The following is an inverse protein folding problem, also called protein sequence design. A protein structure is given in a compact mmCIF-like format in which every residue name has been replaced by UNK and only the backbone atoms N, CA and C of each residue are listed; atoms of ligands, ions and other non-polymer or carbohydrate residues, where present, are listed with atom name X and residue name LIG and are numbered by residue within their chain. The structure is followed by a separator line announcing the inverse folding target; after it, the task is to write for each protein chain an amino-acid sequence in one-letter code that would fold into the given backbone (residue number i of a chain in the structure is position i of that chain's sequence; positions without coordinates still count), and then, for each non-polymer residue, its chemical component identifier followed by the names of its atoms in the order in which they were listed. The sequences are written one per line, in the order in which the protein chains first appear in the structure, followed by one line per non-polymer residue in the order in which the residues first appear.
data_IF_474148428141
#
_entry.id   IF_474148428141
#
_cell.length_a   1.000
_cell.length_b   1.000
_cell.length_c   1.000
_cell.angle_alpha   90.00
_cell.angle_beta   90.00
_cell.angle_gamma   90.00
#
_symmetry.space_group_name_H-M   'P 1'
#
loop_
_entity.id
_entity.type
_entity.pdbx_description
1 polymer ?
#
# COMPACT_ATOMS: atom_id res chain seq x y z
N UNK A 1 12.05 -5.76 2.05
CA UNK A 1 10.15 -4.90 2.35
C UNK A 1 9.85 -5.41 2.54
N UNK A 2 8.97 -6.32 3.85
CA UNK A 2 7.65 -6.76 3.85
C UNK A 2 7.27 -5.08 2.73
N UNK A 3 6.01 -5.28 1.59
CA UNK A 3 5.05 -4.44 1.37
C UNK A 3 4.94 -3.62 3.01
N UNK A 4 5.43 -2.77 3.29
CA UNK A 4 4.78 -2.21 4.79
C UNK A 4 3.83 -1.42 4.12
N UNK A 5 2.89 -1.78 4.56
CA UNK A 5 0.69 -1.62 4.07
C UNK A 5 1.53 -0.13 4.97
N UNK A 6 0.41 0.59 4.51
CA UNK A 6 0.06 1.78 4.93
C UNK A 6 -0.81 2.04 6.11
N UNK A 7 0.10 1.57 7.29
CA UNK A 7 -0.31 2.29 8.98
C UNK A 7 -1.40 3.29 9.35
N UNK A 8 -1.13 3.65 8.23
CA UNK A 8 -1.83 5.57 8.49
C UNK A 8 -2.96 5.51 8.05
N UNK A 9 -3.26 4.54 7.22
CA UNK A 9 -4.54 4.48 6.37
C UNK A 9 -5.49 3.44 7.22
N UNK A 10 -6.61 4.34 7.55
CA UNK A 10 -7.68 4.33 8.19
C UNK A 10 -9.08 3.49 7.79
N UNK A 11 -9.03 3.67 6.78
CA UNK A 11 -9.97 3.42 5.53
C UNK A 11 -9.24 3.36 3.88
N UNK A 12 -9.80 2.20 3.18
CA UNK A 12 -9.37 2.02 1.96
C UNK A 12 -10.01 1.42 1.33
N UNK A 13 -11.02 2.64 0.26
CA UNK A 13 -11.95 1.34 -1.28
C UNK A 13 -11.36 1.80 -2.47
N UNK A 14 -11.25 0.55 -3.24
CA UNK A 14 -10.40 0.92 -4.38
C UNK A 14 -11.28 1.21 -5.91
N UNK A 15 -12.64 1.17 -5.27
CA UNK A 15 -13.70 1.28 -6.38
C UNK A 15 -14.16 -0.33 -7.08
N UNK A 16 -13.58 -1.33 -6.60
CA UNK A 16 -13.64 -2.62 -7.32
C UNK A 16 -14.41 -3.70 -6.55
N UNK A 17 -14.74 -2.84 -5.45
CA UNK A 17 -15.39 -3.68 -4.42
C UNK A 17 -15.62 -3.27 -2.93
N UNK A 18 -16.87 -3.47 -2.27
CA UNK A 18 -17.74 -2.88 -1.39
C UNK A 18 -16.67 -3.59 0.30
N UNK A 19 -15.51 -3.43 0.08
CA UNK A 19 -14.61 -3.89 0.88
C UNK A 19 -13.45 -2.78 1.46
N UNK A 20 -13.25 -2.87 2.52
CA UNK A 20 -12.08 -2.02 3.02
C UNK A 20 -10.73 -3.05 3.12
N UNK A 21 -9.76 -2.08 2.26
CA UNK A 21 -8.61 -2.55 1.81
C UNK A 21 -7.37 -2.43 2.77
N UNK A 22 -7.83 -1.28 3.75
CA UNK A 22 -6.79 -1.25 5.07
C UNK A 22 -6.61 -2.09 5.89
N UNK A 23 -5.92 -1.55 7.17
CA UNK A 23 -5.34 -2.99 7.86
C UNK A 23 -6.91 -2.94 8.84
N UNK A 24 -7.42 -2.12 8.97
CA UNK A 24 -8.54 -2.11 10.20
C UNK A 24 -9.86 -3.00 9.71
N UNK A 25 -9.79 -2.81 8.26
CA UNK A 25 -11.12 -3.65 7.93
C UNK A 25 -12.58 -3.43 8.16
N UNK A 26 -12.34 -1.82 7.90
CA UNK A 26 -13.69 -1.06 8.62
C UNK A 26 -15.11 -1.58 7.77
N UNK A 27 -16.10 -2.05 8.50
CA UNK A 27 -17.21 -2.43 8.01
C UNK A 27 -18.02 -1.68 6.57
N UNK A 28 -17.95 -2.14 5.77
CA UNK A 28 -18.97 -0.98 4.59
C UNK A 28 -20.18 -1.68 4.08
N UNK A 29 -21.23 -0.49 4.14
CA UNK A 29 -22.29 -0.73 3.73
C UNK A 29 -22.94 -0.60 2.80
N UNK A 30 -22.95 -0.89 1.68
CA UNK A 30 -23.70 -0.34 0.56
C UNK A 30 -24.72 0.06 0.15
N UNK A 31 -25.41 1.19 0.05
CA UNK A 31 -26.79 1.62 -0.31
C UNK A 31 -26.68 2.00 -1.86
N UNK A 32 -26.98 1.18 -2.72
CA UNK A 32 -26.98 1.74 -4.24
C UNK A 32 -26.18 1.93 -5.05
N UNK A 33 -25.48 2.17 -4.50
CA UNK A 33 -23.97 2.22 -5.13
C UNK A 33 -23.75 0.76 -6.11
N UNK A 34 -23.08 1.47 -7.40
CA UNK A 34 -22.72 0.24 -7.74
C UNK A 34 -20.62 0.46 -8.26
N UNK A 35 -20.41 -1.06 -8.52
CA UNK A 35 -18.55 -1.01 -9.51
C UNK A 35 -19.79 -0.95 -10.70
N UNK A 36 -18.80 0.53 -11.34
CA UNK A 36 -18.78 0.46 -12.65
C UNK A 36 -17.71 0.26 -13.42
N UNK A 37 -17.63 -0.58 -14.49
CA UNK A 37 -16.70 -0.42 -15.48
C UNK A 37 -16.81 0.43 -16.95
N UNK A 38 -17.83 1.16 -16.43
CA UNK A 38 -18.02 2.58 -16.97
C UNK A 38 -17.34 3.45 -17.48
N UNK A 39 -16.62 4.24 -16.21
CA UNK A 39 -15.22 5.10 -15.64
C UNK A 39 -14.67 4.68 -14.80
N UNK A 40 -13.46 4.62 -14.75
CA UNK A 40 -12.27 4.20 -13.79
C UNK A 40 -11.38 5.40 -13.53
N UNK A 41 -10.72 5.47 -12.95
CA UNK A 41 -9.22 6.44 -12.86
C UNK A 41 -8.22 5.30 -13.10
N UNK A 42 -8.42 3.75 -12.02
CA UNK A 42 -7.28 2.92 -12.00
C UNK A 42 -8.47 1.78 -11.84
N UNK A 43 -7.48 0.43 -11.89
CA UNK A 43 -8.49 -1.23 -11.57
C UNK A 43 -9.18 -1.61 -12.76
N UNK A 44 -9.82 -0.15 -13.35
CA UNK A 44 -10.92 -0.48 -14.42
C UNK A 44 -12.23 -0.40 -13.92
N UNK A 45 -12.37 -0.49 -12.67
CA UNK A 45 -13.51 -0.19 -12.12
C UNK A 45 -13.60 1.31 -10.87
N UNK A 46 -14.90 1.94 -10.67
CA UNK A 46 -15.11 2.61 -9.77
C UNK A 46 -16.23 2.92 -9.32
N UNK A 47 -16.51 3.15 -8.24
CA UNK A 47 -17.82 3.21 -7.43
C UNK A 47 -19.01 4.20 -8.18
N UNK A 48 -19.82 4.21 -8.79
CA UNK A 48 -20.79 4.94 -9.24
C UNK A 48 -22.02 5.16 -8.23
N UNK A 49 -22.16 6.76 -8.14
CA UNK A 49 -23.84 7.18 -7.51
C UNK A 49 -24.25 7.62 -8.47
N UNK A 50 -25.54 7.50 -8.24
CA UNK A 50 -26.93 7.81 -9.07
C UNK A 50 -27.70 9.30 -8.63
N UNK A 51 -27.32 9.72 -7.73
CA UNK A 51 -27.96 10.93 -6.87
C UNK A 51 -28.64 10.51 -5.98
N UNK A 52 -29.00 9.24 -5.51
CA UNK A 52 -29.52 8.63 -4.67
C UNK A 52 -28.78 7.39 -3.51
N UNK A 53 -28.41 6.90 -4.59
CA UNK A 53 -27.10 6.31 -3.71
C UNK A 53 -25.80 6.47 -2.92
N UNK A 54 -25.60 5.89 -1.53
CA UNK A 54 -24.48 5.87 -0.69
C UNK A 54 -23.60 4.94 -0.41
N UNK A 55 -22.63 5.18 0.07
CA UNK A 55 -21.21 3.84 0.98
C UNK A 55 -21.59 3.97 1.59
N UNK A 56 -21.99 3.53 2.82
CA UNK A 56 -21.73 3.44 4.42
C UNK A 56 -20.43 3.06 4.95
N UNK A 57 -19.96 3.68 5.95
CA UNK A 57 -18.79 3.00 6.39
C UNK A 57 -19.30 3.02 8.28
N UNK A 58 -18.40 2.34 9.66
CA UNK A 58 -18.44 2.55 10.87
C UNK A 58 -17.29 3.83 10.73
N UNK A 59 -17.63 4.59 11.95
CA UNK A 59 -17.08 5.89 12.26
C UNK A 59 -15.43 5.47 12.22
N UNK A 60 -14.66 5.94 11.75
CA UNK A 60 -13.43 6.14 12.14
C UNK A 60 -12.58 7.40 13.23
N UNK A 61 -13.64 8.29 13.48
CA UNK A 61 -12.96 9.62 13.92
C UNK A 61 -12.74 9.43 15.23
N UNK A 62 -13.08 8.63 15.74
CA UNK A 62 -12.48 8.53 17.57
C UNK A 62 -10.71 8.69 17.60
N UNK A 63 -10.39 8.32 16.26
CA UNK A 63 -8.38 8.16 15.95
C UNK A 63 -8.31 9.92 15.49
N UNK A 64 -8.96 10.22 14.83
CA UNK A 64 -9.05 11.65 14.05
C UNK A 64 -9.35 12.83 14.41
N UNK A 65 -10.46 12.89 15.03
CA UNK A 65 -11.52 14.10 15.27
C UNK A 65 -10.74 15.41 15.73
N UNK A 66 -9.38 15.09 17.12
CA UNK A 66 -8.85 16.04 17.05
C UNK A 66 -7.26 16.36 16.96
N UNK A 67 -6.93 15.19 15.68
CA UNK A 67 -5.16 14.81 15.39
C UNK A 67 -5.12 15.59 14.00
N UNK A 68 -4.23 15.13 13.50
CA UNK A 68 -4.37 15.49 11.94
C UNK A 68 -4.55 14.43 11.18
N UNK A 69 -5.03 14.33 9.76
CA UNK A 69 -5.71 13.57 9.17
C UNK A 69 -5.73 13.88 7.63
N UNK A 70 -5.65 12.62 6.68
CA UNK A 70 -6.00 13.46 5.41
C UNK A 70 -6.80 12.26 4.60
N UNK A 71 -8.25 13.16 3.62
CA UNK A 71 -9.12 12.46 3.26
C UNK A 71 -8.95 12.57 1.69
N UNK A 72 -8.90 11.61 1.24
CA UNK A 72 -8.49 12.11 -0.43
C UNK A 72 -8.81 11.00 -0.96
N UNK A 73 -9.28 11.38 -2.54
CA UNK A 73 -10.21 10.31 -3.63
C UNK A 73 -10.01 10.75 -4.63
N UNK A 74 -10.14 10.00 -6.01
CA UNK A 74 -10.32 10.68 -7.25
C UNK A 74 -12.26 10.97 -7.70
N UNK A 75 -12.21 11.69 -8.11
CA UNK A 75 -14.01 11.79 -8.63
C UNK A 75 -14.02 12.11 -10.01
N UNK A 76 -15.35 11.72 -10.42
CA UNK A 76 -15.28 11.94 -11.95
C UNK A 76 -17.00 12.52 -12.01
N UNK A 77 -17.28 13.83 -11.50
CA UNK A 77 -18.77 14.33 -11.58
C UNK A 77 -19.03 14.25 -13.16
N UNK A 78 -20.41 13.47 -13.10
CA UNK A 78 -21.34 13.37 -14.83
C UNK A 78 -21.68 14.57 -14.86
N UNK A 79 -22.11 15.21 -13.80
CA UNK A 79 -23.20 16.42 -14.24
C UNK A 79 -22.82 17.39 -12.58
N UNK A 80 -23.45 18.23 -12.91
CA UNK A 80 -23.23 19.77 -12.04
C UNK A 80 -24.16 18.81 -10.95
N UNK A 81 -23.44 18.63 -9.44
CA UNK A 81 -23.87 18.03 -8.69
C UNK A 81 -23.95 18.87 -7.30
N UNK A 82 -25.44 19.13 -6.61
CA UNK A 82 -25.48 19.63 -4.90
C UNK A 82 -24.90 19.04 -4.04
N UNK A 83 -24.22 17.98 -3.97
CA UNK A 83 -24.25 16.56 -2.85
C UNK A 83 -22.70 17.01 -2.46
N UNK A 84 -22.62 16.14 -1.44
CA UNK A 84 -21.16 16.19 -0.15
C UNK A 84 -20.71 15.00 -0.89
N UNK A 85 -19.26 14.66 -1.18
CA UNK A 85 -18.73 13.70 -1.73
C UNK A 85 -18.45 12.64 -0.28
N UNK A 86 -18.77 12.90 1.03
CA UNK A 86 -18.22 12.32 1.97
C UNK A 86 -18.89 13.70 3.32
N UNK A 87 -19.35 12.97 4.34
CA UNK A 87 -20.12 12.72 5.24
C UNK A 87 -19.74 12.19 6.58
N UNK A 88 -18.79 12.67 7.50
CA UNK A 88 -18.50 12.23 8.66
C UNK A 88 -19.82 11.63 9.58
N UNK A 89 -20.84 12.21 9.64
CA UNK A 89 -22.09 12.12 10.29
C UNK A 89 -23.37 12.12 9.03
N UNK A 90 -23.84 10.65 9.28
CA UNK A 90 -24.96 11.03 8.45
C UNK A 90 -25.86 10.78 9.62
N UNK A 91 -27.02 12.24 9.10
CA UNK A 91 -27.87 12.55 9.81
C UNK A 91 -29.26 11.62 9.83
N UNK A 92 -29.96 11.20 10.93
CA UNK A 92 -31.53 11.07 10.82
C UNK A 92 -32.54 12.05 11.29
N UNK A 93 -31.88 12.96 10.86
CA UNK A 93 -32.93 14.25 11.62
C UNK A 93 -31.98 15.39 11.20
N UNK A 94 -32.68 16.74 11.88
CA UNK A 94 -32.03 18.56 11.55
C UNK A 94 -30.58 18.59 12.70
N UNK A 95 -30.02 17.15 12.40
CA UNK A 95 -28.70 17.47 13.65
C UNK A 95 -27.27 18.19 12.28
N UNK A 96 -26.90 19.00 12.90
CA UNK A 96 -25.28 19.73 12.61
C UNK A 96 -24.50 19.22 13.61
N UNK A 97 -23.72 18.20 13.26
CA UNK A 97 -22.39 17.64 14.04
C UNK A 97 -21.49 16.75 12.40
N UNK A 98 -20.20 16.85 13.18
CA UNK A 98 -19.03 16.09 12.42
C UNK A 98 -18.22 17.13 11.42
N UNK A 99 -18.16 16.45 10.27
CA UNK A 99 -17.59 17.51 9.12
C UNK A 99 -18.54 16.72 7.77
N UNK A 100 -18.62 17.53 6.87
CA UNK A 100 -18.90 17.63 5.59
C UNK A 100 -18.49 18.52 4.35
N UNK A 101 -18.21 17.46 3.54
CA UNK A 101 -17.77 17.60 2.08
C UNK A 101 -17.88 18.12 1.07
N UNK A 102 -18.23 19.01 0.56
CA UNK A 102 -19.10 19.37 -1.02
C UNK A 102 -20.64 19.35 -0.72
N UNK A 103 -20.99 20.07 0.20
CA UNK A 103 -22.85 20.82 0.21
C UNK A 103 -22.84 21.43 -0.73
N UNK A 104 -24.08 21.35 -1.36
CA UNK A 104 -23.86 22.59 -2.50
C UNK A 104 -23.50 22.56 -3.52
N UNK A 105 -22.68 21.40 -3.53
CA UNK A 105 -21.82 21.12 -4.82
C UNK A 105 -20.01 21.45 -4.14
N UNK A 106 -19.80 21.88 -3.17
CA UNK A 106 -18.63 23.09 -3.17
C UNK A 106 -18.08 23.44 -1.26
N UNK A 107 -19.00 23.11 -0.85
CA UNK A 107 -19.19 23.88 0.70
C UNK A 107 -18.89 22.88 1.64
N UNK A 108 -17.62 23.15 2.45
CA UNK A 108 -17.34 22.54 3.82
C UNK A 108 -17.85 22.90 5.08
N UNK A 109 -18.44 22.03 5.88
CA UNK A 109 -19.15 22.26 7.20
C UNK A 109 -18.25 21.19 8.71
N UNK A 110 -18.11 22.00 9.16
CA UNK A 110 -17.50 20.98 10.64
C UNK A 110 -17.87 22.06 11.93
N UNK A 111 -18.57 20.62 12.79
CA UNK A 111 -19.21 21.20 14.17
C UNK A 111 -18.38 20.62 15.11
N UNK A 112 -18.21 20.64 16.58
CA UNK A 112 -17.41 19.93 17.46
C UNK A 112 -18.79 19.23 18.61
N UNK A 113 -20.16 19.88 18.04
CA UNK A 113 -21.24 19.64 18.55
C UNK A 113 -22.57 19.03 17.97
N UNK A 114 -23.44 17.90 18.55
CA UNK A 114 -24.23 17.92 17.60
C UNK A 114 -25.79 19.11 18.07
N UNK A 115 -25.70 19.95 17.69
CA UNK A 115 -26.72 21.36 17.81
C UNK A 115 -26.70 21.79 15.95
N UNK A 116 -28.00 22.92 15.65
CA UNK A 116 -28.12 23.48 14.71
C UNK A 116 -26.91 24.24 14.36
N UNK A 117 -25.94 24.29 14.92
CA UNK A 117 -24.84 25.29 13.94
C UNK A 117 -23.70 24.72 13.56
N UNK A 118 -22.98 25.03 13.28
CA UNK A 118 -21.25 25.02 12.82
C UNK A 118 -20.65 26.00 13.28
N UNK A 119 -19.56 25.54 14.41
CA UNK A 119 -19.04 26.14 15.38
C UNK A 119 -17.30 26.14 14.89
N UNK A 120 -16.90 25.07 13.98
CA UNK A 120 -15.36 24.78 14.32
C UNK A 120 -15.59 25.47 12.49
N UNK A 121 -16.19 25.34 11.31
CA UNK A 121 -16.42 26.51 10.13
C UNK A 121 -17.52 25.94 9.33
N UNK A 122 -18.32 26.97 9.04
CA UNK A 122 -19.84 26.81 8.34
C UNK A 122 -19.67 27.61 6.54
N UNK A 123 -19.80 26.63 5.53
CA UNK A 123 -19.81 27.34 4.93
C UNK A 123 -18.80 27.65 3.73
N UNK A 124 -17.69 26.71 4.46
CA UNK A 124 -16.31 27.54 3.69
C UNK A 124 -16.58 27.10 2.39
N UNK A 125 -15.47 26.71 1.12
CA UNK A 125 -15.58 26.30 -0.04
C UNK A 125 -14.19 25.69 -0.11
N UNK A 126 -14.70 24.32 -0.14
CA UNK A 126 -13.44 23.58 0.27
C UNK A 126 -13.12 22.77 -1.07
N UNK A 127 -14.09 22.63 -2.34
CA UNK A 127 -13.78 22.32 -3.07
C UNK A 127 -14.59 22.86 -4.00
N UNK A 128 -14.38 22.63 -5.83
CA UNK A 128 -15.50 22.54 -6.52
C UNK A 128 -16.26 21.18 -7.48
N UNK A 129 -16.94 21.96 -8.72
CA UNK A 129 -17.21 20.59 -9.71
C UNK A 129 -16.47 20.60 -10.99
N UNK A 130 -16.09 19.93 -11.37
CA UNK A 130 -15.73 19.86 -12.51
C UNK A 130 -16.25 18.36 -13.13
N UNK A 131 -17.01 18.91 -14.26
CA UNK A 131 -17.81 17.67 -15.11
C UNK A 131 -16.84 17.70 -15.98
N UNK A 132 -17.24 15.86 -16.31
CA UNK A 132 -16.47 15.01 -17.19
C UNK A 132 -15.38 14.84 -17.47
N UNK A 133 -14.54 14.87 -16.08
CA UNK A 133 -12.94 15.04 -16.02
C UNK A 133 -12.82 14.18 -14.69
N UNK A 134 -11.47 13.27 -14.25
CA UNK A 134 -10.80 12.63 -13.15
C UNK A 134 -10.21 14.06 -12.52
N UNK A 135 -10.53 14.01 -10.85
CA UNK A 135 -9.95 14.94 -10.14
C UNK A 135 -9.42 14.49 -8.82
N UNK A 136 -8.47 14.74 -8.33
CA UNK A 136 -8.54 14.36 -7.24
C UNK A 136 -8.60 15.52 -6.34
N UNK A 137 -8.79 14.45 -5.13
CA UNK A 137 -8.98 15.62 -4.10
C UNK A 137 -8.60 15.28 -3.11
N UNK A 138 -8.02 15.96 -2.28
CA UNK A 138 -7.54 15.89 -0.79
C UNK A 138 -7.87 16.92 0.57
N UNK A 139 -8.44 17.11 1.09
CA UNK A 139 -8.75 17.46 2.43
C UNK A 139 -7.64 16.92 3.77
N UNK A 140 -6.99 17.92 3.91
CA UNK A 140 -6.15 17.42 5.19
C UNK A 140 -6.01 18.99 6.53
N UNK A 141 -5.85 17.62 7.60
CA UNK A 141 -5.82 18.87 9.04
C UNK A 141 -4.37 18.64 9.07
N UNK A 142 -3.34 19.46 9.11
CA UNK A 142 -2.21 19.56 9.89
C UNK A 142 -2.39 20.78 11.11
N UNK A 143 -2.21 20.07 12.87
CA UNK A 143 -2.24 20.64 14.08
C UNK A 143 -4.01 21.67 13.42
N UNK A 144 -3.79 22.96 14.01
CA UNK A 144 -4.99 23.69 13.03
C UNK A 144 -5.01 24.26 11.75
N UNK A 145 -4.95 23.97 10.96
CA UNK A 145 -4.61 24.29 10.05
C UNK A 145 -5.52 23.12 8.65
N UNK A 146 -6.57 23.85 8.05
CA UNK A 146 -7.10 22.78 7.38
C UNK A 146 -6.41 23.34 5.53
N UNK A 147 -6.18 22.29 5.24
CA UNK A 147 -5.98 22.24 3.70
C UNK A 147 -6.73 21.93 2.18
N UNK A 148 -6.96 22.60 1.63
CA UNK A 148 -7.59 21.60 0.75
C UNK A 148 -6.88 21.56 -0.67
N UNK A 149 -7.08 20.50 -1.31
CA UNK A 149 -5.93 20.24 -2.90
C UNK A 149 -6.95 19.82 -3.97
N UNK A 150 -6.63 20.39 -4.88
CA UNK A 150 -6.94 19.61 -6.72
C UNK A 150 -6.19 19.69 -7.50
N UNK A 151 -6.35 18.23 -7.44
CA UNK A 151 -4.97 17.88 -8.48
C UNK A 151 -3.73 18.12 -7.79
N UNK A 152 -3.54 17.99 -6.33
CA UNK A 152 -2.49 18.20 -6.32
C UNK A 152 -1.65 19.44 -5.84
N UNK A 153 -2.51 20.73 -6.54
CA UNK A 153 -2.22 22.30 -6.08
C UNK A 153 -3.04 22.28 -5.02
N UNK A 154 -2.40 23.47 -4.38
CA UNK A 154 -3.43 24.29 -3.08
C UNK A 154 -4.64 24.81 -3.69
N UNK A 155 -5.83 24.46 -2.89
CA UNK A 155 -7.04 24.85 -3.45
C UNK A 155 -7.57 25.68 -2.22
N UNK A 156 -7.22 25.32 -0.71
CA UNK A 156 -7.69 26.59 0.19
C UNK A 156 -6.70 25.86 1.00
N UNK A 157 -6.46 26.79 2.35
CA UNK A 157 -5.76 27.22 3.13
C UNK A 157 -6.22 28.12 4.24
N UNK A 158 -7.00 27.39 5.24
CA UNK A 158 -7.76 27.98 6.58
C UNK A 158 -7.49 27.54 8.01
N UNK A 159 -7.51 28.37 8.81
CA UNK A 159 -7.39 28.28 10.39
C UNK A 159 -8.94 26.77 10.58
N UNK A 160 -8.22 25.54 11.19
CA UNK A 160 -9.75 24.50 11.82
C UNK A 160 -8.97 24.04 13.28
N UNK A 161 -9.92 24.94 13.97
CA UNK A 161 -9.75 24.35 15.83
C UNK A 161 -10.54 23.76 16.00
N UNK A 162 -10.71 23.46 17.42
CA UNK A 162 -11.29 22.23 18.00
C UNK A 162 -11.71 21.15 17.91
N UNK A 163 -12.41 19.66 18.38
CA UNK A 163 -12.30 18.40 18.26
C UNK A 163 -13.81 18.81 17.19
N UNK A 164 -13.49 17.63 16.30
CA UNK A 164 -14.55 17.38 15.33
C UNK A 164 -15.68 16.38 16.11
N UNK A 165 -17.27 16.72 16.35
CA UNK A 165 -18.00 16.19 16.81
C UNK A 165 -18.20 14.78 15.89
N UNK A 166 -17.87 13.55 16.73
CA UNK A 166 -17.47 12.44 16.74
C UNK A 166 -18.40 11.11 17.45
N UNK A 167 -19.66 10.42 17.22
CA UNK A 167 -20.24 9.78 18.22
C UNK A 167 -20.18 8.54 17.39
N UNK A 168 -20.10 7.60 17.57
CA UNK A 168 -20.15 5.83 17.08
C UNK A 168 -21.40 5.20 16.50
N UNK A 169 -22.49 6.01 17.50
CA UNK A 169 -24.29 5.54 16.91
C UNK A 169 -24.32 6.09 15.73
N UNK A 170 -23.57 6.98 15.26
CA UNK A 170 -23.34 7.67 13.70
C UNK A 170 -22.60 6.95 12.69
N UNK A 171 -23.37 6.51 11.77
CA UNK A 171 -22.28 6.02 10.58
C UNK A 171 -21.73 7.45 9.62
N UNK A 172 -20.72 7.18 8.80
CA UNK A 172 -20.03 8.03 7.97
C UNK A 172 -20.28 7.57 6.41
N UNK A 173 -20.79 8.50 5.85
CA UNK A 173 -21.47 8.11 4.27
C UNK A 173 -20.25 8.86 3.24
N UNK A 174 -20.69 8.26 2.48
CA UNK A 174 -19.65 8.75 0.86
C UNK A 174 -21.02 8.75 -0.05
N UNK A 175 -20.49 10.15 -0.78
CA UNK A 175 -21.96 10.60 -1.79
C UNK A 175 -23.18 11.02 -1.19
N UNK A 176 -23.13 11.35 0.48
CA UNK A 176 -24.60 11.83 0.83
C UNK A 176 -24.47 12.27 2.30
N UNK A 177 -25.19 12.80 2.96
CA UNK A 177 -25.02 13.16 4.33
C UNK A 177 -25.89 13.04 4.97
N UNK A 178 -27.58 13.32 4.43
CA UNK A 178 -28.68 12.75 5.67
C UNK A 178 -29.59 12.05 5.00
N UNK A 179 -30.79 11.54 5.78
CA UNK A 179 -31.69 10.98 4.77
C UNK A 179 -33.28 11.96 4.52
N UNK A 180 -33.80 12.22 3.47
CA UNK A 180 -34.93 12.64 3.21
C UNK A 180 -34.64 13.57 2.22
N UNK A 181 -33.12 13.86 1.98
CA UNK A 181 -33.05 15.28 0.92
C UNK A 181 -32.21 14.68 -0.45
N UNK A 182 -33.38 14.11 -1.51
CA UNK A 182 -32.56 13.60 -3.16
C UNK A 182 -31.87 14.81 -3.65
N UNK A 183 -32.05 16.10 -3.36
CA UNK A 183 -31.64 17.18 -4.13
C UNK A 183 -30.00 17.27 -3.64
N UNK A 184 -29.48 16.95 -2.81
CA UNK A 184 -28.29 17.08 -2.03
C UNK A 184 -27.27 15.79 -1.89
N UNK A 185 -27.74 14.99 -2.97
CA UNK A 185 -26.76 13.67 -3.43
C UNK A 185 -25.36 14.35 -4.38
N UNK A 186 -24.42 13.14 -4.10
CA UNK A 186 -23.17 13.33 -5.47
C UNK A 186 -23.67 12.12 -6.70
N UNK A 187 -23.69 12.84 -7.46
CA UNK A 187 -23.66 12.15 -8.87
C UNK A 187 -22.17 11.91 -9.49
N UNK A 188 -21.57 11.04 -9.70
CA UNK A 188 -20.62 10.55 -10.44
C UNK A 188 -20.09 9.29 -10.05
N UNK A 189 -19.00 9.19 -10.23
CA UNK A 189 -17.72 8.55 -9.77
C UNK A 189 -16.71 8.47 -8.99
N UNK A 190 -16.36 8.00 -7.67
CA UNK A 190 -15.61 7.80 -6.93
C UNK A 190 -14.81 6.73 -7.20
N UNK A 191 -13.13 7.20 -7.06
CA UNK A 191 -12.02 5.94 -7.15
C UNK A 191 -11.35 6.32 -6.12
N UNK A 192 -10.61 5.05 -5.47
CA UNK A 192 -9.25 5.06 -4.60
C UNK A 192 -10.24 6.19 -3.27
N UNK A 193 -10.95 6.11 -2.64
CA UNK A 193 -11.13 6.69 -1.43
C UNK A 193 -10.57 6.69 -0.46
N UNK A 194 -9.63 7.07 0.18
CA UNK A 194 -8.77 7.24 1.44
C UNK A 194 -8.88 7.70 2.56
N UNK A 195 -8.91 7.23 3.77
CA UNK A 195 -8.86 8.20 5.57
C UNK A 195 -7.72 7.73 5.72
N UNK A 196 -6.55 8.91 6.24
CA UNK A 196 -5.61 8.49 6.95
C UNK A 196 -5.24 9.34 8.55
N UNK A 197 -4.89 8.70 9.37
CA UNK A 197 -4.50 9.66 10.60
C UNK A 197 -3.40 10.74 10.39
N UNK A 198 -2.58 10.80 9.07
CA UNK A 198 -1.48 11.59 8.92
C UNK A 198 -2.09 12.93 8.56
N UNK A 199 -1.34 14.08 8.36
CA UNK A 199 -1.33 14.75 7.15
C UNK A 199 -0.48 14.48 6.06
N UNK A 200 -0.97 13.73 5.18
CA UNK A 200 -0.01 13.52 4.12
C UNK A 200 0.73 14.49 3.25
N UNK A 201 0.34 15.74 2.94
CA UNK A 201 0.48 17.19 2.30
C UNK A 201 0.24 17.93 3.14
N UNK A 202 1.52 19.42 3.12
CA UNK A 202 0.97 20.27 3.78
C UNK A 202 1.78 21.73 2.75
N UNK A 203 2.22 20.74 1.66
CA UNK A 203 2.93 21.92 -0.11
C UNK A 203 2.30 21.18 -1.46
N UNK A 204 2.30 21.14 -2.19
CA UNK A 204 1.63 21.18 -3.65
C UNK A 204 2.47 19.86 -3.89
N UNK A 205 1.61 19.00 -4.66
CA UNK A 205 1.91 17.35 -4.69
C UNK A 205 1.28 16.92 -6.40
N UNK A 206 2.58 15.92 -6.46
CA UNK A 206 1.98 15.10 -7.36
C UNK A 206 0.52 14.07 -7.07
N UNK A 207 -0.17 13.73 -7.72
CA UNK A 207 -1.31 13.02 -7.41
C UNK A 207 -1.24 11.57 -7.66
N UNK A 208 -1.63 10.75 -6.40
CA UNK A 208 -0.96 9.32 -7.08
C UNK A 208 -1.30 8.77 -8.68
N UNK A 209 -0.38 7.89 -9.38
CA UNK A 209 -0.31 8.06 -10.32
C UNK A 209 -0.81 5.81 -10.78
N UNK A 210 -1.35 5.61 -9.55
CA UNK A 210 -1.32 4.10 -9.31
C UNK A 210 -2.51 3.79 -8.67
N UNK A 211 -3.01 3.12 -8.26
CA UNK A 211 -3.94 2.26 -7.19
C UNK A 211 -2.97 2.27 -5.79
N UNK A 212 -3.58 2.75 -4.69
CA UNK A 212 -3.26 2.54 -3.53
C UNK A 212 -2.59 0.72 -3.23
N UNK A 213 -1.96 1.01 -2.59
CA UNK A 213 -1.12 -0.63 -1.90
C UNK A 213 -2.42 -1.30 -0.89
N UNK A 214 -3.38 -2.44 -1.18
CA UNK A 214 -4.03 -3.00 0.13
C UNK A 214 -3.03 -3.61 0.75
N UNK A 215 -4.02 -3.66 2.31
CA UNK A 215 -2.90 -4.63 3.26
C UNK A 215 -3.45 -5.60 2.99
N UNK A 216 -2.22 -6.30 3.07
CA UNK A 216 -2.39 -8.15 2.94
C UNK A 216 -1.60 -8.47 4.48
N UNK A 217 -2.60 -9.36 5.03
CA UNK A 217 -2.46 -10.03 5.99
C UNK A 217 -1.28 -11.33 5.29
N UNK A 218 -0.23 -10.81 5.75
CA UNK A 218 0.45 -12.21 6.29
C UNK A 218 -0.17 -13.38 6.38
N UNK A 219 -0.40 -14.15 6.39
CA UNK A 219 -0.64 -15.46 6.98
C UNK A 219 0.72 -15.91 7.18
N UNK A 220 0.84 -15.88 8.94
CA UNK A 220 1.65 -16.74 9.47
C UNK A 220 1.16 -18.03 9.53
N UNK A 221 2.20 -19.28 8.85
CA UNK A 221 1.71 -20.22 9.21
C UNK A 221 0.98 -21.01 10.21
N UNK A 222 -0.27 -21.37 9.74
CA UNK A 222 -1.20 -21.60 10.75
C UNK A 222 0.01 -22.88 11.91
N UNK A 223 0.03 -22.34 13.14
CA UNK A 223 0.61 -23.71 14.09
C UNK A 223 -0.18 -24.81 14.43
N UNK A 224 -0.74 -25.65 13.48
CA UNK A 224 -1.07 -26.53 13.56
C UNK A 224 -0.13 -27.51 14.26
N UNK A 225 -0.71 -28.26 15.29
CA UNK A 225 -0.01 -28.98 15.78
C UNK A 225 0.56 -30.45 14.74
N UNK A 226 1.52 -30.33 14.48
CA UNK A 226 2.15 -31.73 13.82
C UNK A 226 2.03 -32.47 14.01
N UNK A 227 1.16 -34.08 13.83
CA UNK A 227 1.45 -35.24 13.98
C UNK A 227 2.86 -35.54 14.32
N UNK A 228 3.41 -36.13 15.28
CA UNK A 228 4.64 -36.56 15.32
C UNK A 228 4.64 -37.36 14.12
N UNK A 229 6.02 -37.22 13.44
CA UNK A 229 6.48 -38.11 12.28
C UNK A 229 6.74 -39.54 12.56
N UNK A 230 5.55 -40.27 11.64
CA UNK A 230 6.02 -41.81 11.22
C UNK A 230 7.17 -41.80 11.13
N UNK A 231 8.00 -42.87 11.89
CA UNK A 231 9.46 -43.70 11.67
C UNK A 231 9.62 -43.62 10.06
N UNK A 232 10.25 -43.41 9.26
CA UNK A 232 10.07 -43.44 8.08
C UNK A 232 10.63 -42.33 6.81
N UNK A 233 10.40 -41.47 6.92
CA UNK A 233 10.91 -40.39 6.16
C UNK A 233 11.90 -38.78 6.97
N UNK A 234 13.13 -39.29 6.75
CA UNK A 234 13.83 -38.47 6.81
C UNK A 234 13.76 -37.16 5.90
N UNK A 235 13.60 -36.35 5.58
CA UNK A 235 14.40 -35.38 4.74
C UNK A 235 15.30 -35.37 4.65
N UNK A 236 15.83 -35.73 3.06
CA UNK A 236 17.02 -35.66 2.58
C UNK A 236 17.22 -33.89 2.68
N UNK A 237 18.21 -33.31 3.52
CA UNK A 237 18.14 -31.84 2.80
C UNK A 237 19.40 -32.27 2.01
N UNK A 238 19.16 -31.39 0.08
CA UNK A 238 20.58 -30.91 -0.58
C UNK A 238 20.41 -29.45 -0.98
N UNK A 239 21.60 -28.61 -1.14
CA UNK A 239 22.69 -28.30 -0.45
C UNK A 239 23.34 -27.29 -1.42
N UNK A 240 23.43 -26.22 -0.77
CA UNK A 240 24.56 -25.28 -1.31
C UNK A 240 24.08 -24.08 -2.22
N UNK A 241 24.60 -22.72 -1.94
CA UNK A 241 24.14 -21.99 -3.62
C UNK A 241 25.17 -22.23 -4.71
N UNK A 242 24.32 -21.91 -5.63
CA UNK A 242 25.02 -22.28 -6.82
C UNK A 242 24.65 -21.65 -8.57
N UNK A 243 26.09 -20.97 -8.71
CA UNK A 243 25.51 -20.34 -9.89
C UNK A 243 26.26 -20.89 -11.63
N UNK A 244 25.22 -20.98 -12.46
CA UNK A 244 25.36 -21.27 -14.11
C UNK A 244 25.56 -20.13 -14.73
N UNK A 245 26.96 -19.98 -14.77
CA UNK A 245 27.39 -18.13 -15.36
C UNK A 245 27.94 -18.85 -17.02
N UNK A 246 27.99 -19.40 -17.99
CA UNK A 246 28.41 -20.25 -18.70
C UNK A 246 27.20 -20.07 -19.85
N UNK A 247 26.07 -19.16 -19.13
CA UNK A 247 24.65 -19.36 -20.63
C UNK A 247 25.25 -18.79 -21.46
N UNK A 248 25.11 -19.71 -23.01
CA UNK A 248 25.01 -19.51 -24.24
C UNK A 248 23.49 -19.41 -24.92
N UNK A 249 23.65 -18.87 -26.20
CA UNK A 249 22.78 -18.40 -26.68
C UNK A 249 21.74 -19.56 -27.03
N UNK A 250 22.17 -20.85 -27.64
CA UNK A 250 22.06 -21.99 -27.44
C UNK A 250 20.85 -22.61 -26.09
N UNK A 251 21.21 -22.00 -25.25
CA UNK A 251 20.69 -22.29 -23.71
C UNK A 251 19.37 -21.83 -23.36
N UNK A 252 18.16 -22.44 -23.04
CA UNK A 252 17.22 -22.16 -22.92
C UNK A 252 16.88 -22.09 -21.02
N UNK A 253 16.60 -21.21 -20.36
CA UNK A 253 15.94 -21.50 -19.02
C UNK A 253 14.62 -22.56 -18.96
N UNK A 254 15.07 -23.85 -17.98
CA UNK A 254 14.15 -24.66 -17.66
C UNK A 254 13.83 -24.76 -16.08
N UNK A 255 12.96 -25.24 -15.96
CA UNK A 255 12.40 -25.63 -14.54
C UNK A 255 13.32 -25.91 -13.48
N UNK A 256 14.56 -26.61 -13.44
CA UNK A 256 15.98 -26.53 -13.03
C UNK A 256 16.72 -25.74 -12.54
N UNK A 257 16.54 -24.64 -13.56
CA UNK A 257 17.69 -23.49 -13.51
C UNK A 257 16.53 -22.57 -12.74
N UNK A 258 15.48 -22.29 -13.28
CA UNK A 258 14.54 -21.42 -12.76
C UNK A 258 14.60 -21.44 -10.68
N UNK A 259 14.31 -22.89 -10.56
CA UNK A 259 14.35 -23.14 -9.45
C UNK A 259 15.67 -23.45 -8.28
N UNK A 260 17.16 -23.04 -9.26
CA UNK A 260 18.16 -22.54 -8.66
C UNK A 260 18.73 -21.54 -8.54
N UNK A 261 17.82 -20.39 -9.38
CA UNK A 261 17.62 -18.91 -9.39
C UNK A 261 17.19 -18.83 -7.90
N UNK A 262 15.72 -19.16 -7.79
CA UNK A 262 14.67 -18.67 -6.92
C UNK A 262 15.35 -19.27 -5.18
N UNK A 263 16.18 -20.62 -5.91
CA UNK A 263 16.92 -20.71 -4.54
C UNK A 263 17.98 -20.11 -3.59
N UNK A 264 18.76 -19.33 -4.70
CA UNK A 264 20.16 -18.71 -4.28
C UNK A 264 19.25 -17.50 -4.08
N UNK A 265 18.55 -16.32 -4.45
CA UNK A 265 17.89 -15.69 -3.69
C UNK A 265 17.31 -16.08 -2.43
N UNK A 266 17.35 -17.28 -2.02
CA UNK A 266 16.68 -17.51 -0.64
C UNK A 266 17.63 -17.51 -0.27
N UNK A 267 18.14 -18.10 -0.05
CA UNK A 267 19.60 -18.61 0.53
C UNK A 267 20.84 -17.29 1.15
N UNK A 268 20.84 -15.97 0.21
CA UNK A 268 21.13 -14.66 0.63
C UNK A 268 19.78 -14.01 1.41
N UNK A 269 18.74 -14.22 0.85
CA UNK A 269 18.07 -13.16 1.67
C UNK A 269 17.87 -13.91 3.46
N UNK A 270 17.60 -15.09 3.87
CA UNK A 270 18.06 -15.72 4.83
C UNK A 270 18.94 -15.40 5.12
N UNK A 271 20.04 -15.78 4.97
CA UNK A 271 21.58 -15.25 5.43
C UNK A 271 21.54 -13.47 6.00
N UNK A 272 20.96 -12.79 5.20
CA UNK A 272 20.77 -10.88 4.93
C UNK A 272 19.97 -10.95 6.34
N UNK A 273 19.00 -11.62 6.30
CA UNK A 273 18.11 -11.20 8.00
C UNK A 273 18.43 -11.68 8.80
N UNK A 274 19.84 -12.90 8.93
CA UNK A 274 20.39 -13.36 10.71
C UNK A 274 21.17 -11.83 10.66
N UNK A 275 21.61 -11.05 9.90
CA UNK A 275 22.47 -10.01 10.15
C UNK A 275 21.24 -8.54 10.38
N UNK A 276 19.82 -8.56 10.39
CA UNK A 276 19.09 -7.58 10.16
C UNK A 276 18.90 -6.94 9.13
N UNK A 277 19.12 -7.63 7.40
CA UNK A 277 19.05 -6.79 6.65
C UNK A 277 17.63 -7.62 6.06
N UNK A 278 16.58 -6.58 5.54
CA UNK A 278 15.41 -7.52 4.52
C UNK A 278 15.13 -7.09 3.20
N UNK A 279 15.45 -8.37 2.22
CA UNK A 279 14.74 -7.76 1.35
C UNK A 279 13.60 -8.25 0.49
N UNK A 280 12.74 -7.28 -0.20
CA UNK A 280 11.40 -7.20 -0.49
C UNK A 280 11.65 -8.78 -1.66
N UNK A 281 11.75 -9.71 -1.13
CA UNK A 281 11.77 -11.12 -2.69
C UNK A 281 9.92 -11.94 -2.31
N UNK A 282 9.75 -12.36 -3.35
CA UNK A 282 8.83 -13.37 -3.45
C UNK A 282 9.14 -14.17 -4.34
N UNK A 283 8.83 -15.42 -3.61
CA UNK A 283 9.28 -17.26 -3.94
C UNK A 283 8.16 -17.96 -4.35
N UNK A 284 8.41 -18.57 -5.76
CA UNK A 284 7.76 -19.59 -6.74
C UNK A 284 8.47 -20.62 -6.87
N UNK A 285 7.62 -21.76 -6.51
CA UNK A 285 8.21 -23.03 -6.98
C UNK A 285 7.63 -23.19 -8.42
N UNK A 286 8.71 -24.13 -8.98
CA UNK A 286 8.29 -24.57 -10.35
C UNK A 286 7.85 -25.87 -10.68
N UNK A 287 7.32 -26.09 -11.84
CA UNK A 287 7.11 -27.29 -11.98
C UNK A 287 7.69 -27.85 -13.05
N UNK A 288 8.00 -28.95 -13.46
CA UNK A 288 8.67 -30.10 -14.04
C UNK A 288 7.74 -29.28 -15.87
N UNK A 289 8.28 -29.18 -16.29
CA UNK A 289 7.81 -28.48 -17.97
C UNK A 289 7.27 -27.34 -17.91
N UNK A 290 7.41 -26.38 -17.03
CA UNK A 290 7.14 -25.13 -17.22
C UNK A 290 7.89 -23.67 -17.59
N UNK A 291 7.49 -22.97 -18.22
CA UNK A 291 8.22 -22.03 -18.82
C UNK A 291 7.76 -20.80 -18.10
N UNK A 292 8.72 -19.47 -17.87
CA UNK A 292 8.38 -18.48 -17.35
C UNK A 292 7.54 -17.30 -18.21
N UNK A 293 6.39 -16.64 -17.57
CA UNK A 293 5.29 -15.56 -18.34
C UNK A 293 6.25 -14.49 -18.13
N UNK A 294 5.84 -13.17 -18.78
CA UNK A 294 6.34 -12.19 -18.86
C UNK A 294 6.65 -11.40 -17.13
N UNK A 295 5.53 -11.44 -16.54
CA UNK A 295 5.00 -10.93 -15.22
C UNK A 295 6.14 -12.23 -14.10
N UNK A 296 6.58 -13.43 -14.72
CA UNK A 296 7.17 -14.21 -14.06
C UNK A 296 8.79 -13.94 -13.74
N UNK A 297 9.11 -13.29 -15.13
CA UNK A 297 10.40 -13.24 -15.60
C UNK A 297 10.81 -11.44 -14.76
N UNK A 298 9.83 -10.87 -14.72
CA UNK A 298 9.51 -9.33 -14.43
C UNK A 298 10.26 -9.12 -12.77
N UNK A 299 9.29 -10.72 -11.89
CA UNK A 299 9.02 -10.97 -10.67
C UNK A 299 10.92 -11.13 -10.35
N UNK A 300 11.62 -12.07 -11.31
CA UNK A 300 12.44 -12.73 -10.63
C UNK A 300 13.77 -11.87 -10.71
N UNK A 301 13.33 -11.23 -11.90
CA UNK A 301 14.16 -9.73 -12.11
C UNK A 301 14.27 -8.75 -10.44
N UNK A 302 13.20 -8.47 -10.21
CA UNK A 302 12.41 -7.38 -8.80
C UNK A 302 13.38 -8.11 -7.78
N UNK A 303 13.03 -9.32 -7.68
CA UNK A 303 13.75 -10.24 -6.26
C UNK A 303 15.48 -10.08 -6.00
N UNK A 304 16.21 -9.74 -7.78
CA UNK A 304 17.52 -9.88 -7.58
C UNK A 304 17.94 -7.99 -7.19
N UNK A 305 17.48 -7.25 -7.58
CA UNK A 305 17.23 -6.09 -7.71
C UNK A 305 16.83 -5.49 -6.14
N UNK A 306 15.91 -6.16 -5.41
CA UNK A 306 15.43 -6.54 -3.85
C UNK A 306 16.69 -6.89 -2.73
N UNK A 307 17.25 -7.90 -3.49
CA UNK A 307 18.48 -8.26 -2.33
C UNK A 307 19.73 -7.38 -2.90
N UNK A 308 20.04 -6.48 -4.27
CA UNK A 308 20.80 -5.11 -3.90
C UNK A 308 20.43 -4.41 -2.86
N UNK A 309 19.14 -3.90 -3.16
CA UNK A 309 18.84 -2.58 -2.39
C UNK A 309 19.03 -2.77 -1.22
N UNK A 310 18.70 -4.06 -0.83
CA UNK A 310 18.33 -3.88 0.91
C UNK A 310 19.62 -4.40 1.55
N UNK A 311 21.33 -4.54 1.16
CA UNK A 311 22.25 -4.44 1.47
C UNK A 311 23.57 -4.18 0.91
N UNK A 312 23.99 -4.61 -0.27
CA UNK A 312 25.19 -4.28 -0.90
C UNK A 312 24.68 -3.97 -2.23
N UNK A 313 24.72 -2.47 -2.78
CA UNK A 313 25.34 -2.85 -4.33
C UNK A 313 26.76 -3.20 -4.79
N UNK A 314 26.82 -4.12 -5.49
CA UNK A 314 28.41 -4.44 -5.73
C UNK A 314 28.86 -3.70 -6.72
N UNK A 315 30.51 -2.99 -6.94
CA UNK A 315 30.90 -2.21 -7.96
C UNK A 315 31.07 -2.49 -9.06
N UNK A 316 30.80 -4.16 -9.28
CA UNK A 316 30.81 -4.33 -10.75
C UNK A 316 29.52 -4.72 -11.16
N UNK A 317 28.41 -4.50 -10.55
CA UNK A 317 26.86 -4.52 -10.89
C UNK A 317 26.36 -4.72 -12.49
N UNK A 318 26.31 -5.68 -12.61
CA UNK A 318 25.52 -5.69 -13.96
C UNK A 318 24.08 -4.73 -13.98
N UNK A 319 23.52 -3.87 -14.79
CA UNK A 319 21.85 -3.30 -14.94
C UNK A 319 21.34 -4.09 -14.92
N UNK A 320 20.30 -4.92 -14.52
CA UNK A 320 19.58 -6.09 -15.22
C UNK A 320 18.18 -5.00 -15.65
N UNK A 321 18.72 -4.97 -17.01
CA UNK A 321 17.15 -3.99 -17.20
C UNK A 321 16.31 -5.29 -18.06
N UNK A 322 15.11 -4.60 -18.80
CA UNK A 322 14.18 -5.47 -19.30
C UNK A 322 14.83 -5.45 -20.59
N UNK A 323 14.64 -6.94 -20.90
CA UNK A 323 14.85 -6.94 -22.27
C UNK A 323 13.51 -7.31 -23.50
N UNK A 324 12.82 -6.41 -24.62
CA UNK A 324 12.09 -6.65 -25.09
C UNK A 324 12.43 -7.35 -26.34
N UNK A 325 11.29 -8.58 -26.90
CA UNK A 325 10.95 -9.02 -28.29
C UNK A 325 10.72 -7.75 -29.52
N UNK A 326 10.74 -7.75 -30.75
CA UNK A 326 10.30 -7.02 -31.35
C UNK A 326 8.61 -6.97 -31.29
N UNK A 327 7.92 -8.00 -30.42
CA UNK A 327 6.07 -7.99 -30.40
C UNK A 327 5.85 -7.04 -29.11
N UNK A 328 6.89 -6.40 -28.59
CA UNK A 328 7.14 -5.58 -27.20
C UNK A 328 6.70 -6.33 -25.81
N UNK A 329 6.51 -7.81 -26.18
CA UNK A 329 6.91 -8.28 -24.50
C UNK A 329 8.07 -8.73 -24.05
N UNK A 330 8.21 -8.21 -22.74
CA UNK A 330 9.45 -8.77 -22.36
C UNK A 330 9.72 -10.55 -22.39
N UNK A 331 11.18 -10.39 -22.75
CA UNK A 331 12.17 -11.91 -22.62
C UNK A 331 13.15 -11.99 -21.85
N UNK A 332 13.67 -13.17 -21.83
CA UNK A 332 15.16 -13.29 -21.17
C UNK A 332 16.50 -13.67 -22.20
N UNK A 333 17.33 -13.02 -22.51
CA UNK A 333 18.21 -13.65 -23.18
C UNK A 333 19.44 -14.21 -22.24
N UNK A 334 20.60 -15.12 -23.24
CA UNK A 334 21.38 -15.79 -22.35
C UNK A 334 22.27 -14.56 -21.27
N UNK A 335 22.91 -13.61 -22.19
CA UNK A 335 23.36 -12.59 -21.21
C UNK A 335 22.96 -11.52 -19.98
N UNK A 336 21.60 -12.02 -19.94
CA UNK A 336 20.25 -11.03 -19.14
C UNK A 336 20.52 -12.53 -18.07
N UNK A 337 20.41 -13.80 -18.33
CA UNK A 337 20.70 -14.39 -17.59
C UNK A 337 21.84 -14.79 -16.74
N UNK A 338 23.11 -14.39 -17.61
CA UNK A 338 24.68 -14.60 -16.72
C UNK A 338 24.65 -13.27 -15.86
N UNK A 339 23.67 -12.05 -16.71
CA UNK A 339 24.11 -11.31 -15.58
C UNK A 339 23.54 -11.25 -13.94
N UNK A 340 22.03 -11.54 -14.20
CA UNK A 340 21.50 -12.26 -12.94
C UNK A 340 22.22 -13.10 -12.28
N UNK A 341 23.03 -14.31 -12.84
CA UNK A 341 23.84 -15.43 -12.05
C UNK A 341 24.71 -14.82 -11.13
N UNK A 342 25.55 -14.03 -11.89
CA UNK A 342 26.59 -13.12 -11.85
C UNK A 342 26.92 -12.38 -10.24
N UNK A 343 25.60 -11.67 -10.60
CA UNK A 343 25.15 -10.73 -9.72
C UNK A 343 24.60 -11.54 -7.98
N UNK A 344 24.32 -12.39 -8.31
CA UNK A 344 23.63 -13.29 -7.18
C UNK A 344 25.03 -14.19 -6.44
N UNK A 345 25.78 -14.48 -7.71
CA UNK A 345 27.26 -14.65 -7.01
C UNK A 345 27.90 -13.98 -6.41
N UNK A 346 28.12 -12.45 -6.34
CA UNK A 346 28.94 -12.26 -6.11
C UNK A 346 28.43 -11.00 -4.82
N UNK A 347 27.28 -10.93 -4.67
CA UNK A 347 26.64 -11.20 -3.32
C UNK A 347 26.91 -11.81 -2.49
N UNK A 348 26.67 -13.42 -2.56
CA UNK A 348 27.24 -14.38 -2.03
C UNK A 348 28.97 -14.15 -1.15
N UNK A 349 29.51 -14.17 -2.54
CA UNK A 349 31.16 -13.85 -2.18
C UNK A 349 31.36 -12.92 -0.86
N UNK A 350 31.01 -11.45 -1.80
CA UNK A 350 30.91 -10.52 -0.88
C UNK A 350 30.20 -10.89 0.60
N UNK A 351 29.05 -11.39 0.87
CA UNK A 351 28.90 -11.52 2.53
C UNK A 351 29.47 -12.21 3.37
N UNK A 352 29.90 -13.71 2.45
CA UNK A 352 31.00 -14.26 3.06
C UNK A 352 32.64 -13.73 3.32
N UNK A 353 32.93 -12.44 2.34
CA UNK A 353 33.76 -12.12 3.03
C UNK A 353 34.14 -11.46 4.42
N UNK A 354 32.53 -10.60 4.25
CA UNK A 354 32.27 -9.55 5.30
C UNK A 354 31.96 -10.08 7.15
N UNK A 355 31.47 -11.43 6.82
CA UNK A 355 31.22 -12.07 7.69
C UNK A 355 32.61 -12.58 8.59
N UNK A 356 33.18 -13.45 7.45
CA UNK A 356 34.51 -13.53 7.92
C UNK A 356 35.04 -12.54 8.38
N UNK A 357 35.17 -11.58 8.10
CA UNK A 357 36.28 -10.59 8.42
C UNK A 357 35.64 -9.98 9.84
N UNK A 358 34.74 -9.66 10.40
CA UNK A 358 34.01 -9.25 11.21
C UNK A 358 34.38 -10.57 12.28
N UNK A 359 34.10 -12.04 12.11
CA UNK A 359 34.35 -12.73 13.35
C UNK A 359 35.75 -13.02 13.45
N UNK A 360 37.08 -12.38 12.74
CA UNK A 360 38.26 -12.30 12.86
C UNK A 360 38.35 -11.18 13.75
N UNK A 361 37.67 -9.86 13.78
CA UNK A 361 37.70 -9.00 14.32
C UNK A 361 37.18 -9.24 15.88
N UNK A 362 35.97 -9.96 15.85
CA UNK A 362 35.35 -10.31 17.67
C UNK A 362 36.74 -11.38 18.21
N UNK A 363 37.67 -12.12 17.37
CA UNK A 363 38.78 -12.48 18.23
C UNK A 363 39.24 -11.89 18.36
N UNK A 364 40.15 -10.74 17.68
CA UNK A 364 40.89 -9.78 18.33
C UNK A 364 40.50 -8.91 19.40
N UNK A 365 39.58 -8.69 19.91
CA UNK A 365 38.62 -7.59 20.85
C UNK A 365 39.35 -7.89 21.91
N UNK A 366 40.00 -7.03 22.96
CA UNK A 366 40.25 -7.43 24.62
C UNK A 366 39.19 -7.92 25.58
N UNK A 367 37.93 -7.25 25.39
CA UNK A 367 36.82 -8.07 26.33
C UNK A 367 36.87 -9.33 26.60
N UNK A 368 37.43 -10.44 25.92
CA UNK A 368 36.96 -11.51 26.25
C UNK A 368 38.37 -11.84 27.38
N UNK A 369 39.56 -11.34 26.98
CA UNK A 369 40.42 -11.73 28.29
C UNK A 369 40.13 -11.54 29.53
N UNK A 370 39.17 -10.45 30.08
CA UNK A 370 38.84 -10.16 30.74
C UNK A 370 37.29 -10.15 32.32
N UNK A 371 36.58 -11.16 31.45
CA UNK A 371 35.35 -12.14 32.06
C UNK A 371 35.77 -13.43 33.06
N UNK A 372 36.76 -13.29 34.06
CA UNK A 372 37.01 -13.83 34.87
C UNK A 372 37.21 -13.66 36.51
N UNK A 373 36.47 -13.41 37.32
CA UNK A 373 36.56 -13.22 38.41
C UNK A 373 35.21 -12.39 38.97
N UNK A 374 34.12 -13.00 39.51
CA UNK A 374 33.21 -12.90 40.65
C UNK A 374 32.17 -13.74 40.78
N UNK A 375 32.78 -14.56 41.76
CA UNK A 375 31.08 -15.54 41.95
C UNK A 375 31.84 -15.54 43.81
N UNK A 376 31.17 -14.28 44.73
CA UNK A 376 31.12 -14.83 45.98
C UNK A 376 30.30 -15.76 46.26
N UNK A 377 30.66 -16.83 47.10
CA UNK A 377 29.57 -17.66 47.28
C UNK A 377 29.89 -19.36 48.02
#
# INVERSE_FOLDING_TARGET
MAIEWDKNTLLLLHGDSFSDSSYYNVQITNNGSQVSTVQSRFGGTSFYFDGASCIFHDSVWSKIASADFTIDWWEYATQQTNGPRYSSLYGIGQEYGGMMLGYSGELGYCSSVLTQQWDIFSGIKVLDVDVGTWVHRAIIRNGNTLYSYKNGSLFLKTSMSGTIYNDSSHRSAIGKYREGEPDTCFIGYIDEFRISDVARWTEDFTPPTESYKPYIESEEPETGLIPEPSPGDEPVEPSEFSSKLNWSVSDYLNHDDLTRIERNCKILNDKLREYGYIAPIDFRKWSSGEYPTTIQLERIRSNINALQDAWFAVPEWRELMAVYRPDGYETINAEQVNAQEWDLQQMHDYLKAMVAAFELKQAGTPFMIAGGIYNAG
#
